data_IF_650432420011
#
_entry.id   IF_650432420011
#
_cell.length_a   1.000
_cell.length_b   1.000
_cell.length_c   1.000
_cell.angle_alpha   90.00
_cell.angle_beta   90.00
_cell.angle_gamma   90.00
#
_symmetry.space_group_name_H-M   'P 1'
#
loop_
_entity.id
_entity.type
_entity.pdbx_description
1 polymer ?
#
# COMPACT_ATOMS: atom_id res chain seq x y z
N UNK A 1 -16.76 -4.11 52.55
CA UNK A 1 -17.06 -4.56 51.43
C UNK A 1 -16.66 -4.09 50.59
N UNK A 2 -14.84 -4.38 49.97
CA UNK A 2 -13.56 -3.83 49.24
C UNK A 2 -14.68 -4.53 47.76
N UNK A 3 -14.53 -3.21 46.74
CA UNK A 3 -15.55 -3.69 45.72
C UNK A 3 -13.73 -3.98 44.94
N UNK A 4 -14.21 -5.16 43.96
CA UNK A 4 -13.21 -6.37 43.58
C UNK A 4 -12.43 -5.90 42.01
N UNK A 5 -13.06 -4.78 41.64
CA UNK A 5 -13.15 -4.27 40.55
C UNK A 5 -11.84 -3.39 40.36
N UNK A 6 -12.03 -3.00 41.60
CA UNK A 6 -11.00 -1.76 41.64
C UNK A 6 -9.17 -1.99 42.13
N UNK A 7 -9.14 -3.42 42.64
CA UNK A 7 -7.82 -3.98 42.38
C UNK A 7 -7.03 -3.89 41.55
N UNK A 8 -7.53 -4.84 40.70
CA UNK A 8 -7.04 -5.36 38.87
C UNK A 8 -6.55 -4.17 38.42
N UNK A 9 -6.65 -3.04 38.57
CA UNK A 9 -6.61 -1.81 37.84
C UNK A 9 -5.16 -0.88 38.60
N UNK A 10 -4.74 -1.49 39.51
CA UNK A 10 -3.87 -0.58 40.54
C UNK A 10 -2.55 -1.42 40.63
N UNK A 11 -2.73 -2.51 39.72
CA UNK A 11 -1.35 -3.62 39.66
C UNK A 11 -0.68 -3.24 38.31
N UNK A 12 0.93 -2.53 38.64
CA UNK A 12 1.33 -2.26 37.31
C UNK A 12 1.80 -2.98 36.62
N UNK A 13 1.74 -4.53 36.62
CA UNK A 13 2.16 -5.83 36.43
C UNK A 13 0.94 -6.27 35.10
N UNK A 14 -0.85 -5.97 36.05
CA UNK A 14 -1.65 -6.63 35.28
C UNK A 14 -1.89 -5.99 33.80
N UNK A 15 -2.26 -6.59 32.73
CA UNK A 15 -2.71 -6.11 31.87
C UNK A 15 -4.02 -4.92 31.69
N UNK A 16 -3.84 -4.01 31.55
CA UNK A 16 -4.95 -2.72 31.28
C UNK A 16 -5.71 -3.27 29.66
N UNK A 17 -7.11 -3.96 30.17
CA UNK A 17 -7.90 -4.44 29.09
C UNK A 17 -9.33 -3.69 29.10
N UNK A 18 -9.80 -3.30 27.87
CA UNK A 18 -11.53 -2.67 28.10
C UNK A 18 -11.74 -3.08 26.85
N UNK A 19 -13.70 -2.74 26.71
CA UNK A 19 -14.26 -2.47 25.42
C UNK A 19 -14.53 -1.96 25.48
N UNK A 20 -14.94 -1.40 24.04
CA UNK A 20 -15.35 0.02 23.68
C UNK A 20 -16.33 0.14 22.36
N UNK A 21 -17.41 0.73 21.75
CA UNK A 21 -18.00 0.86 20.83
C UNK A 21 -17.10 2.27 20.13
N UNK A 22 -16.52 1.63 19.22
CA UNK A 22 -15.76 3.13 18.64
C UNK A 22 -16.85 3.82 16.66
N UNK A 23 -17.34 4.67 16.93
CA UNK A 23 -18.24 5.66 16.08
C UNK A 23 -17.03 5.62 15.02
N UNK A 24 -17.41 4.89 13.98
CA UNK A 24 -16.44 4.70 12.63
C UNK A 24 -16.84 5.26 11.61
N UNK A 25 -18.29 6.07 11.82
CA UNK A 25 -18.39 6.87 10.29
C UNK A 25 -18.58 8.40 10.49
N UNK A 26 -18.83 8.56 12.14
CA UNK A 26 -18.23 10.20 12.92
C UNK A 26 -17.62 10.63 13.52
N UNK A 27 -16.52 9.66 14.14
CA UNK A 27 -15.10 9.87 14.58
C UNK A 27 -14.26 10.53 13.16
N UNK A 28 -13.64 11.92 14.52
CA UNK A 28 -12.98 12.67 13.99
C UNK A 28 -11.49 12.12 13.33
N UNK A 29 -10.72 11.51 13.95
CA UNK A 29 -9.42 10.72 13.95
C UNK A 29 -9.69 10.01 12.76
N UNK A 30 -10.54 9.19 12.51
CA UNK A 30 -10.87 7.99 11.56
C UNK A 30 -11.57 8.61 10.43
N UNK A 31 -12.34 9.40 9.86
CA UNK A 31 -12.91 10.27 8.92
C UNK A 31 -11.58 11.17 8.37
N UNK A 32 -10.83 12.01 9.41
CA UNK A 32 -9.41 12.26 8.37
C UNK A 32 -8.49 11.41 8.22
N UNK A 33 -8.32 10.07 8.99
CA UNK A 33 -7.45 8.80 7.99
C UNK A 33 -8.27 8.69 6.77
N UNK A 34 -10.11 8.32 6.50
CA UNK A 34 -10.33 8.32 5.32
C UNK A 34 -9.52 9.02 4.45
N UNK A 35 -9.87 10.52 4.64
CA UNK A 35 -10.10 11.44 3.92
C UNK A 35 -8.27 11.47 3.58
N UNK A 36 -7.50 11.64 3.94
CA UNK A 36 -6.12 11.18 3.71
C UNK A 36 -6.02 10.28 2.87
N UNK A 37 -6.37 9.23 3.31
CA UNK A 37 -6.01 8.21 1.87
C UNK A 37 -6.58 7.91 0.48
N UNK A 38 -8.04 8.95 1.07
CA UNK A 38 -8.68 8.76 -0.21
C UNK A 38 -8.10 10.00 -1.69
N UNK A 39 -7.98 11.17 -0.92
CA UNK A 39 -7.12 12.65 -1.35
C UNK A 39 -5.50 11.51 -1.65
N UNK A 40 -4.97 10.96 -0.82
CA UNK A 40 -3.86 10.40 -1.51
C UNK A 40 -4.09 9.76 -2.86
N UNK A 41 -4.97 8.56 -2.71
CA UNK A 41 -5.21 7.65 -4.05
C UNK A 41 -5.59 9.10 -5.15
N UNK A 42 -6.58 9.73 -4.85
CA UNK A 42 -6.99 10.87 -6.19
C UNK A 42 -5.44 11.40 -6.70
N UNK A 43 -4.71 11.79 -5.84
CA UNK A 43 -3.14 12.33 -6.40
C UNK A 43 -2.65 11.71 -7.15
N UNK A 44 -2.02 10.25 -6.44
CA UNK A 44 -2.04 9.17 -7.42
C UNK A 44 -2.07 8.80 -8.71
N UNK A 45 -3.64 8.44 -8.86
CA UNK A 45 -4.41 8.29 -9.76
C UNK A 45 -4.56 9.28 -10.66
N UNK A 46 -4.67 10.59 -10.66
CA UNK A 46 -4.55 11.72 -10.84
C UNK A 46 -2.87 11.97 -11.80
N UNK A 47 -2.06 12.25 -10.98
CA UNK A 47 -1.13 12.22 -11.89
C UNK A 47 -0.37 10.76 -12.89
N UNK A 48 -0.95 9.69 -12.55
CA UNK A 48 -0.92 8.59 -13.24
C UNK A 48 -1.72 8.58 -14.81
N UNK A 49 -2.87 9.14 -14.07
CA UNK A 49 -3.44 9.22 -15.75
C UNK A 49 -3.01 10.59 -16.61
N UNK A 50 -2.71 11.39 -15.75
CA UNK A 50 -1.92 13.05 -16.40
C UNK A 50 -0.97 12.32 -16.95
N UNK A 51 0.40 11.36 -16.32
CA UNK A 51 1.41 11.03 -17.20
C UNK A 51 1.01 10.20 -18.09
N UNK A 52 -0.11 9.35 -18.17
CA UNK A 52 -0.32 8.54 -19.22
C UNK A 52 -0.63 9.45 -20.58
N UNK A 53 -1.60 10.61 -20.15
CA UNK A 53 -2.32 11.51 -21.22
C UNK A 53 -0.82 12.12 -22.06
N UNK A 54 -0.14 12.29 -20.87
CA UNK A 54 0.96 12.91 -21.95
C UNK A 54 2.12 12.18 -22.68
N UNK A 55 2.35 11.05 -22.39
CA UNK A 55 2.99 10.22 -23.16
C UNK A 55 1.95 9.69 -24.53
N UNK A 56 0.76 10.12 -24.34
CA UNK A 56 -0.24 9.39 -25.37
C UNK A 56 0.08 10.75 -26.26
N UNK A 57 0.56 11.45 -26.03
CA UNK A 57 0.26 12.68 -26.99
C UNK A 57 -1.02 13.35 -27.26
N UNK A 58 -1.43 13.57 -25.59
CA UNK A 58 -3.05 13.80 -25.29
C UNK A 58 -3.12 14.97 -24.14
N UNK A 59 -1.98 15.90 -24.18
CA UNK A 59 -1.86 16.71 -22.95
C UNK A 59 -3.26 17.43 -22.42
N UNK A 60 -4.11 17.78 -23.45
CA UNK A 60 -4.82 18.51 -23.56
C UNK A 60 -6.22 17.73 -22.80
N UNK A 61 -5.81 16.84 -22.42
CA UNK A 61 -6.77 16.03 -21.63
C UNK A 61 -6.68 15.70 -20.24
N UNK A 62 -5.17 16.43 -19.87
CA UNK A 62 -4.80 15.81 -18.40
C UNK A 62 -5.87 16.83 -17.65
N UNK A 63 -6.68 17.85 -17.56
CA UNK A 63 -7.76 18.56 -16.93
C UNK A 63 -8.49 17.63 -16.26
N UNK A 64 -9.02 17.18 -17.45
CA UNK A 64 -10.03 16.27 -17.38
C UNK A 64 -10.05 14.86 -16.19
N UNK A 65 -8.81 14.22 -16.98
CA UNK A 65 -8.02 12.71 -16.52
C UNK A 65 -8.34 13.43 -14.75
N UNK A 66 -7.14 14.33 -14.33
CA UNK A 66 -7.56 14.83 -13.11
C UNK A 66 -9.13 14.94 -12.41
N UNK A 67 -9.64 15.64 -13.14
CA UNK A 67 -11.16 16.02 -12.91
C UNK A 67 -11.85 14.32 -12.31
N UNK A 68 -11.89 13.74 -12.95
CA UNK A 68 -12.48 12.28 -12.95
C UNK A 68 -12.11 11.82 -11.64
N UNK A 69 -10.29 11.66 -11.79
CA UNK A 69 -9.98 10.72 -10.70
C UNK A 69 -10.18 10.99 -9.67
N UNK A 70 -10.42 12.83 -9.07
CA UNK A 70 -10.81 13.23 -8.26
C UNK A 70 -12.38 13.08 -7.65
N UNK A 71 -12.63 13.00 -9.05
CA UNK A 71 -14.33 12.98 -8.19
C UNK A 71 -14.74 11.44 -8.50
N UNK A 72 -13.97 10.50 -9.02
CA UNK A 72 -14.21 9.09 -8.34
C UNK A 72 -13.92 8.80 -7.18
N UNK A 73 -12.84 9.65 -7.11
CA UNK A 73 -12.28 9.19 -5.27
C UNK A 73 -13.37 9.54 -4.12
N UNK A 74 -13.37 11.18 -4.48
CA UNK A 74 -14.41 11.42 -3.63
C UNK A 74 -15.95 10.58 -3.55
N UNK A 75 -16.35 10.11 -4.73
CA UNK A 75 -17.55 9.09 -4.63
C UNK A 75 -17.37 8.00 -3.52
N UNK A 76 -16.44 7.45 -3.84
CA UNK A 76 -15.92 6.22 -3.44
C UNK A 76 -15.59 5.91 -1.57
N UNK A 77 -14.95 7.89 -1.38
CA UNK A 77 -14.86 8.31 0.22
C UNK A 77 -16.49 8.44 0.35
N UNK A 78 -17.69 8.84 -0.41
CA UNK A 78 -19.01 9.07 0.66
C UNK A 78 -19.37 7.39 0.46
N UNK A 79 -19.22 6.99 -0.64
CA UNK A 79 -19.69 5.55 -0.86
C UNK A 79 -19.16 4.90 0.61
N UNK A 80 -17.98 4.62 0.76
CA UNK A 80 -17.19 4.06 1.87
C UNK A 80 -17.50 4.55 3.24
N UNK A 81 -17.67 5.62 3.35
CA UNK A 81 -18.52 6.41 4.90
C UNK A 81 -19.71 6.26 4.81
N UNK A 82 -20.83 5.75 3.94
CA UNK A 82 -22.22 5.30 4.13
C UNK A 82 -22.13 4.12 4.31
N UNK A 83 -21.58 3.18 3.48
CA UNK A 83 -21.12 1.91 3.68
C UNK A 83 -20.83 1.56 5.38
N UNK A 84 -19.79 2.21 5.66
CA UNK A 84 -19.77 1.90 7.31
C UNK A 84 -20.36 2.24 8.15
N UNK A 85 -21.22 3.33 7.94
CA UNK A 85 -22.16 3.73 8.51
C UNK A 85 -23.60 2.67 9.02
N UNK A 86 -23.90 2.10 7.19
CA UNK A 86 -25.08 1.34 7.61
C UNK A 86 -24.96 0.11 8.10
N UNK A 87 -23.82 -0.49 8.22
CA UNK A 87 -23.07 -2.32 7.75
C UNK A 87 -22.97 -2.18 9.81
N UNK A 88 -21.83 -1.20 9.99
CA UNK A 88 -22.06 -1.23 11.48
C UNK A 88 -22.41 -0.41 12.39
N UNK A 89 -23.60 0.05 11.85
CA UNK A 89 -24.29 1.19 11.95
C UNK A 89 -24.05 2.23 13.40
N UNK A 90 -22.36 2.74 12.25
CA UNK A 90 -21.54 3.69 12.98
C UNK A 90 -21.26 3.29 14.00
N UNK A 91 -20.97 1.87 15.01
CA UNK A 91 -20.54 1.30 16.06
C UNK A 91 -19.97 0.62 15.76
N UNK A 92 -18.62 0.30 16.25
CA UNK A 92 -17.77 -1.17 15.68
C UNK A 92 -17.11 -1.25 17.39
N UNK A 93 -17.49 -2.69 17.47
CA UNK A 93 -16.81 -2.91 19.23
C UNK A 93 -15.42 -3.46 19.05
N UNK A 94 -14.90 -3.02 19.94
CA UNK A 94 -12.82 -3.07 19.24
C UNK A 94 -12.97 -3.62 20.84
N UNK A 95 -11.78 -4.45 21.79
CA UNK A 95 -11.24 -4.65 22.47
C UNK A 95 -9.60 -4.52 22.10
N UNK A 96 -9.20 -3.37 23.27
CA UNK A 96 -7.87 -2.93 24.05
C UNK A 96 -7.20 -3.65 24.98
N UNK A 97 -6.36 -4.22 24.94
CA UNK A 97 -5.17 -4.50 26.08
C UNK A 97 -3.62 -4.23 25.55
N UNK A 98 -3.45 -3.23 26.86
CA UNK A 98 -1.91 -3.24 27.00
C UNK A 98 -1.43 -3.76 27.63
N UNK A 99 -0.22 -4.67 27.57
CA UNK A 99 0.33 -4.97 28.31
C UNK A 99 1.70 -4.98 28.48
N UNK A 100 2.53 -5.59 28.65
CA UNK A 100 4.41 -5.39 28.78
C UNK A 100 4.60 -5.59 27.52
N UNK A 101 4.49 -6.49 26.53
CA UNK A 101 4.75 -6.40 25.42
C UNK A 101 4.34 -5.26 24.68
N UNK A 102 3.43 -4.56 24.49
CA UNK A 102 2.75 -3.83 23.04
C UNK A 102 1.11 -3.12 23.79
N UNK A 103 0.58 -2.77 22.79
CA UNK A 103 -0.55 -2.94 22.34
C UNK A 103 -1.54 -3.93 21.55
N UNK A 104 -2.98 -3.81 21.81
CA UNK A 104 -3.23 -5.28 20.58
C UNK A 104 -4.57 -4.23 21.03
N UNK A 105 -5.47 -4.64 19.45
CA UNK A 105 -6.65 -3.85 19.58
C UNK A 105 -6.81 -5.27 18.64
N UNK A 106 -8.30 -5.71 19.08
CA UNK A 106 -9.06 -6.91 18.73
C UNK A 106 -10.60 -5.72 17.79
N UNK A 107 -10.98 -6.60 17.08
CA UNK A 107 -12.43 -6.44 16.80
C UNK A 107 -12.86 -7.68 16.91
N UNK A 108 -14.31 -7.33 18.29
CA UNK A 108 -15.10 -8.32 18.31
C UNK A 108 -16.29 -8.43 17.08
N UNK A 109 -16.45 -7.01 16.54
CA UNK A 109 -18.10 -7.26 15.92
C UNK A 109 -18.34 -8.77 15.00
N UNK A 110 -19.09 -9.33 15.46
CA UNK A 110 -19.49 -10.21 14.45
C UNK A 110 -19.65 -10.16 13.48
N UNK A 111 -20.08 -8.98 12.95
CA UNK A 111 -20.47 -8.24 11.54
C UNK A 111 -19.59 -8.25 10.62
N UNK A 112 -18.54 -7.83 11.84
CA UNK A 112 -17.33 -7.60 10.58
C UNK A 112 -16.59 -8.58 9.96
N UNK A 113 -16.73 -9.50 10.88
CA UNK A 113 -16.51 -11.09 10.63
C UNK A 113 -17.16 -11.96 9.38
N UNK A 114 -18.00 -11.81 9.93
CA UNK A 114 -19.42 -12.00 8.74
C UNK A 114 -19.09 -11.39 7.29
N UNK A 115 -19.28 -10.15 7.17
CA UNK A 115 -18.82 -9.13 6.32
C UNK A 115 -17.79 -9.96 5.66
N UNK A 116 -16.72 -9.93 6.05
CA UNK A 116 -15.20 -10.39 5.66
C UNK A 116 -15.55 -11.45 5.47
N UNK A 117 -15.69 -12.70 5.90
CA UNK A 117 -16.21 -14.07 5.30
C UNK A 117 -17.02 -14.17 4.01
N UNK A 118 -18.17 -13.48 4.11
CA UNK A 118 -18.97 -13.84 3.02
C UNK A 118 -18.48 -12.72 1.46
N UNK A 119 -17.52 -11.88 1.98
CA UNK A 119 -16.57 -11.39 0.44
C UNK A 119 -15.92 -12.15 0.34
N UNK A 120 -15.57 -13.16 0.88
CA UNK A 120 -14.41 -14.19 0.65
C UNK A 120 -14.98 -15.01 -0.11
N UNK A 121 -15.88 -15.84 0.30
CA UNK A 121 -17.08 -16.82 -0.50
C UNK A 121 -17.65 -16.06 -1.70
N UNK A 122 -18.22 -15.34 -1.98
CA UNK A 122 -18.42 -14.42 -2.44
C UNK A 122 -17.42 -14.09 -3.89
N UNK A 123 -16.33 -13.62 -3.66
CA UNK A 123 -14.88 -13.69 -4.34
C UNK A 123 -14.44 -15.07 -5.03
N UNK A 124 -14.62 -16.06 -4.46
CA UNK A 124 -13.97 -17.05 -4.64
C UNK A 124 -15.44 -17.65 -5.60
N UNK A 125 -16.04 -17.25 -5.22
CA UNK A 125 -17.59 -18.29 -5.61
C UNK A 125 -18.09 -17.66 -7.59
N UNK A 126 -17.61 -16.12 -7.42
CA UNK A 126 -17.29 -15.12 -8.49
C UNK A 126 -16.55 -15.25 -9.21
N UNK A 127 -15.01 -15.77 -8.92
CA UNK A 127 -14.03 -16.13 -9.72
C UNK A 127 -13.50 -14.42 -9.64
N UNK A 128 -13.27 -13.68 -8.64
CA UNK A 128 -13.07 -12.29 -7.90
C UNK A 128 -12.26 -11.95 -7.29
N UNK A 129 -11.10 -12.19 -8.00
CA UNK A 129 -9.63 -12.25 -6.85
C UNK A 129 -9.57 -11.42 -5.96
N UNK A 130 -10.19 -10.01 -6.64
CA UNK A 130 -9.90 -8.83 -5.72
C UNK A 130 -10.64 -8.82 -4.45
N UNK A 131 -12.02 -9.60 -4.78
CA UNK A 131 -12.90 -9.38 -3.33
C UNK A 131 -12.30 -10.72 -2.40
N UNK A 132 -11.62 -11.60 -3.31
CA UNK A 132 -11.20 -12.27 -1.95
C UNK A 132 -9.87 -11.80 -1.37
N UNK A 133 -9.34 -11.03 -2.27
CA UNK A 133 -7.95 -10.43 -1.33
C UNK A 133 -8.67 -9.10 -0.50
N UNK A 134 -9.59 -8.50 -0.77
CA UNK A 134 -10.39 -7.52 0.28
C UNK A 134 -10.84 -8.20 1.59
N UNK A 135 -11.64 -9.25 1.67
CA UNK A 135 -11.51 -9.79 2.85
C UNK A 135 -10.92 -10.56 3.46
N UNK A 136 -9.55 -11.07 2.75
CA UNK A 136 -8.65 -11.39 3.80
C UNK A 136 -8.03 -10.31 4.24
N UNK A 137 -7.51 -9.16 3.75
CA UNK A 137 -7.13 -7.73 4.25
C UNK A 137 -8.06 -7.68 5.50
N UNK A 138 -9.07 -7.35 5.37
CA UNK A 138 -9.91 -7.21 6.04
C UNK A 138 -10.08 -8.08 7.59
N UNK A 139 -9.94 -9.02 7.21
CA UNK A 139 -9.57 -10.49 8.51
C UNK A 139 -8.41 -10.19 9.16
N UNK A 140 -7.36 -10.06 8.04
CA UNK A 140 -5.88 -9.75 8.70
C UNK A 140 -5.99 -8.53 9.78
N UNK A 141 -6.15 -7.27 9.45
CA UNK A 141 -6.88 -6.40 10.12
C UNK A 141 -7.53 -6.16 11.54
N UNK A 142 -8.77 -7.57 11.72
CA UNK A 142 -9.45 -7.71 12.92
C UNK A 142 -8.11 -7.80 13.95
N UNK A 143 -7.34 -8.24 14.14
CA UNK A 143 -6.14 -8.28 15.51
C UNK A 143 -4.86 -7.90 15.15
N UNK A 144 -4.76 -6.70 15.62
CA UNK A 144 -3.59 -5.68 15.03
C UNK A 144 -2.82 -5.56 16.86
N UNK A 145 -1.81 -5.96 16.14
CA UNK A 145 -0.40 -5.54 17.66
C UNK A 145 0.70 -4.17 17.30
N UNK A 146 0.88 -3.95 18.19
CA UNK A 146 2.44 -2.93 18.17
C UNK A 146 2.83 -3.30 19.01
N UNK A 147 4.21 -3.88 19.05
CA UNK A 147 4.88 -3.78 20.26
C UNK A 147 5.45 -2.48 20.17
N UNK A 148 6.39 -2.17 22.08
CA UNK A 148 6.63 -0.90 22.15
C UNK A 148 7.73 -0.60 21.43
N UNK A 149 8.72 -1.69 21.34
CA UNK A 149 9.58 -0.85 20.40
C UNK A 149 9.45 -0.41 18.86
N UNK A 150 8.49 -0.88 18.29
CA UNK A 150 7.57 -0.10 17.12
C UNK A 150 7.21 0.96 17.28
N UNK A 151 7.41 1.26 18.12
CA UNK A 151 6.37 2.46 18.42
C UNK A 151 6.97 3.62 18.79
N UNK A 152 7.16 4.79 17.88
CA UNK A 152 8.23 6.00 17.61
C UNK A 152 7.81 6.73 18.83
N UNK A 153 6.21 7.47 18.62
CA UNK A 153 5.46 8.36 18.97
C UNK A 153 4.44 7.89 19.15
N UNK A 154 3.96 8.83 20.23
CA UNK A 154 2.34 9.25 20.73
C UNK A 154 1.68 10.45 20.66
N UNK A 155 0.99 10.36 20.22
CA UNK A 155 -0.03 11.78 20.16
C UNK A 155 -1.30 11.48 20.79
N UNK A 156 -1.58 12.52 21.66
CA UNK A 156 -2.63 12.54 22.95
C UNK A 156 -3.97 13.15 22.61
N UNK A 157 -4.90 12.63 22.82
CA UNK A 157 -5.60 13.56 22.38
C UNK A 157 -7.02 13.25 23.28
N UNK A 158 -6.73 13.99 24.59
CA UNK A 158 -7.92 13.86 25.40
C UNK A 158 -9.32 14.24 25.28
N UNK A 159 -9.69 15.59 24.96
CA UNK A 159 -11.41 15.33 23.78
C UNK A 159 -11.60 14.61 23.27
N UNK A 160 -10.94 13.51 22.82
CA UNK A 160 -11.64 12.56 22.14
C UNK A 160 -11.54 11.14 23.03
N UNK A 161 -10.76 10.95 23.73
CA UNK A 161 -10.19 10.10 24.46
C UNK A 161 -9.55 8.57 24.15
N UNK A 162 -8.31 9.38 22.55
CA UNK A 162 -7.90 8.71 22.08
C UNK A 162 -6.09 9.30 21.94
N UNK A 163 -5.88 7.87 21.94
CA UNK A 163 -3.99 7.70 21.78
C UNK A 163 -3.25 7.51 20.08
N UNK A 164 -3.30 8.14 19.45
CA UNK A 164 -2.57 7.65 18.79
C UNK A 164 -1.30 7.19 18.63
N UNK A 165 -0.76 6.23 18.08
CA UNK A 165 0.26 5.87 18.29
C UNK A 165 0.82 4.98 16.78
N UNK A 166 2.28 5.74 16.49
CA UNK A 166 2.97 5.88 15.31
C UNK A 166 4.69 5.41 15.51
N UNK A 167 5.02 5.13 14.14
CA UNK A 167 6.36 4.29 13.69
C UNK A 167 6.88 5.73 13.50
N UNK A 168 8.15 6.23 12.76
CA UNK A 168 9.10 7.09 12.38
C UNK A 168 7.80 8.22 11.29
N UNK A 169 7.14 7.29 10.89
CA UNK A 169 6.70 8.15 8.78
C UNK A 169 5.36 8.18 9.18
N UNK A 170 4.34 6.88 9.94
CA UNK A 170 2.67 6.91 9.80
C UNK A 170 2.30 6.66 11.18
N UNK A 171 1.12 6.98 11.75
CA UNK A 171 0.06 6.55 12.40
C UNK A 171 -0.27 4.55 12.17
N UNK A 172 0.31 4.04 13.25
CA UNK A 172 -0.17 2.43 12.95
C UNK A 172 -1.15 2.02 14.02
N UNK A 173 -1.73 2.58 14.47
CA UNK A 173 -2.95 2.39 15.72
C UNK A 173 -3.08 3.50 16.16
N UNK A 174 -4.75 3.31 16.53
CA UNK A 174 -5.71 4.78 17.62
C UNK A 174 -5.92 3.85 18.42
N UNK A 175 -5.71 4.19 19.45
CA UNK A 175 -6.14 3.26 20.31
C UNK A 175 -7.49 4.55 21.49
N UNK A 176 -8.60 3.93 21.35
CA UNK A 176 -9.60 4.31 22.18
C UNK A 176 -9.94 3.83 23.33
N UNK A 177 -10.53 4.96 24.11
CA UNK A 177 -10.31 4.58 25.49
C UNK A 177 -11.76 5.23 25.95
N UNK A 178 -12.88 4.63 26.87
CA UNK A 178 -13.60 5.34 27.77
C UNK A 178 -12.94 6.14 28.65
N UNK A 179 -13.87 7.02 28.61
CA UNK A 179 -13.23 8.52 29.44
C UNK A 179 -12.43 7.91 31.11
N UNK A 180 -13.47 6.85 31.66
CA UNK A 180 -12.57 6.64 33.07
C UNK A 180 -11.40 5.85 32.55
N UNK A 181 -10.68 5.67 31.69
CA UNK A 181 -9.80 4.41 31.82
C UNK A 181 -8.54 5.58 30.44
N UNK A 182 -8.97 6.58 29.77
CA UNK A 182 -7.89 7.27 29.27
C UNK A 182 -6.19 7.79 30.10
N UNK A 183 -6.29 8.22 31.74
CA UNK A 183 -5.91 8.70 31.90
C UNK A 183 -4.47 7.12 32.24
N UNK A 184 -5.24 6.31 32.90
CA UNK A 184 -4.64 4.74 33.08
C UNK A 184 -3.87 4.25 31.85
N UNK A 185 -4.52 4.61 30.85
CA UNK A 185 -4.17 4.09 29.47
C UNK A 185 -2.56 5.09 29.05
N UNK A 186 -3.07 6.18 28.77
CA UNK A 186 -2.02 7.20 28.60
C UNK A 186 -1.01 7.25 29.52
N UNK A 187 -0.84 7.06 30.87
CA UNK A 187 0.67 6.69 31.50
C UNK A 187 1.15 5.28 31.51
N UNK A 188 -0.02 4.42 31.14
CA UNK A 188 0.55 3.02 30.80
C UNK A 188 1.65 3.35 29.21
N UNK A 189 0.89 3.81 28.64
CA UNK A 189 1.88 3.88 27.08
C UNK A 189 3.05 4.88 27.38
N UNK A 190 2.99 5.99 28.10
CA UNK A 190 3.93 6.93 28.18
C UNK A 190 5.31 5.76 29.15
N UNK A 191 4.89 5.02 30.34
CA UNK A 191 5.81 3.82 30.67
C UNK A 191 6.48 3.19 29.74
N UNK A 192 5.46 2.21 28.90
CA UNK A 192 5.86 1.29 28.03
C UNK A 192 7.26 2.03 26.99
N UNK A 193 6.67 3.28 26.57
CA UNK A 193 7.57 3.88 25.89
C UNK A 193 8.70 4.14 25.74
N UNK A 194 9.26 4.21 27.35
CA UNK A 194 10.27 4.94 28.08
C UNK A 194 11.06 3.66 28.47
N UNK A 195 10.44 2.40 29.04
CA UNK A 195 11.00 1.02 29.10
C UNK A 195 11.62 0.88 28.10
N UNK A 196 10.83 0.92 26.81
CA UNK A 196 11.38 0.08 25.29
C UNK A 196 11.77 1.16 24.52
N UNK A 197 12.88 1.92 24.70
CA UNK A 197 12.63 3.13 23.64
C UNK A 197 12.86 2.39 21.84
N UNK A 198 12.49 2.58 21.16
CA UNK A 198 12.65 2.59 20.16
C UNK A 198 14.09 1.94 19.52
N UNK A 199 14.42 1.67 18.54
CA UNK A 199 16.26 0.93 18.09
C UNK A 199 16.32 2.30 17.58
N UNK A 200 17.75 2.89 17.22
CA UNK A 200 17.68 4.21 16.18
C UNK A 200 17.61 4.24 14.57
N UNK A 201 17.74 2.60 14.20
CA UNK A 201 17.16 1.75 12.88
C UNK A 201 15.61 2.16 13.05
N UNK A 202 14.88 2.43 13.51
CA UNK A 202 13.12 2.46 13.52
C UNK A 202 12.62 4.11 13.64
N UNK A 203 14.04 5.24 13.88
CA UNK A 203 13.74 6.67 14.01
C UNK A 203 13.58 6.87 12.98
N UNK A 204 14.46 6.44 12.29
CA UNK A 204 14.88 6.89 10.48
C UNK A 204 13.45 6.81 9.77
N UNK A 205 12.97 7.58 9.14
CA UNK A 205 11.73 7.66 7.91
C UNK A 205 11.83 6.72 6.80
N UNK A 206 11.67 5.63 6.42
CA UNK A 206 12.33 5.11 4.95
C UNK A 206 11.63 5.87 4.24
N UNK A 207 10.87 7.30 4.06
CA UNK A 207 10.07 7.57 2.79
C UNK A 207 10.99 8.23 1.99
N UNK A 208 12.17 8.75 2.40
CA UNK A 208 13.52 9.12 1.52
C UNK A 208 13.74 8.17 0.42
N UNK A 209 14.32 7.09 1.04
CA UNK A 209 14.54 5.46 -0.01
C UNK A 209 12.92 5.24 -0.45
N UNK A 210 12.15 5.15 -0.01
CA UNK A 210 11.04 4.70 -1.18
C UNK A 210 10.60 5.30 -2.05
N UNK A 211 10.73 6.90 -1.91
CA UNK A 211 10.65 7.58 -2.94
C UNK A 211 11.41 7.65 -4.23
N UNK A 212 12.75 7.39 -3.57
CA UNK A 212 13.72 7.34 -4.80
C UNK A 212 13.56 6.17 -5.68
N UNK A 213 13.04 5.23 -4.67
CA UNK A 213 13.14 3.92 -5.62
C UNK A 213 12.14 4.11 -6.43
N UNK A 214 10.73 4.71 -6.21
CA UNK A 214 9.59 5.61 -6.95
C UNK A 214 9.77 5.80 -8.04
N UNK A 215 11.04 7.26 -7.67
CA UNK A 215 11.24 7.70 -9.12
C UNK A 215 12.58 7.19 -9.81
N UNK A 216 13.04 5.89 -9.03
CA UNK A 216 13.94 4.91 -10.13
C UNK A 216 13.27 4.26 -11.27
N UNK A 217 12.05 3.36 -10.42
CA UNK A 217 11.07 2.43 -11.14
C UNK A 217 10.37 3.19 -12.03
N UNK A 218 9.88 4.56 -12.30
CA UNK A 218 9.44 5.58 -13.32
C UNK A 218 10.44 5.70 -13.80
N UNK A 219 11.11 6.23 -14.18
CA UNK A 219 12.76 6.40 -14.44
C UNK A 219 12.90 5.48 -15.51
N UNK A 220 13.16 4.20 -15.11
CA UNK A 220 13.49 3.01 -15.13
C UNK A 220 12.30 1.63 -16.55
N UNK A 221 11.40 2.25 -16.18
CA UNK A 221 9.79 2.07 -17.29
C UNK A 221 9.69 3.22 -18.52
N UNK A 222 9.81 4.22 -18.27
CA UNK A 222 9.93 5.26 -19.41
C UNK A 222 10.45 5.10 -20.42
N UNK A 223 11.46 4.32 -20.80
CA UNK A 223 11.90 3.73 -21.93
C UNK A 223 10.72 2.85 -22.94
N UNK A 224 10.25 2.04 -21.74
CA UNK A 224 9.27 0.87 -22.53
C UNK A 224 8.07 1.19 -23.26
N UNK A 225 7.52 2.62 -22.73
CA UNK A 225 6.44 3.29 -23.46
C UNK A 225 6.66 4.36 -25.00
N UNK A 226 8.01 3.91 -24.80
CA UNK A 226 8.46 4.97 -26.42
C UNK A 226 9.16 3.87 -26.78
N UNK A 227 8.80 2.72 -27.17
CA UNK A 227 9.65 1.74 -28.04
C UNK A 227 9.85 2.07 -29.31
N UNK A 228 10.77 2.43 -29.75
CA UNK A 228 10.88 2.87 -31.42
C UNK A 228 10.20 1.16 -32.50
N UNK A 229 10.01 1.62 -33.48
CA UNK A 229 9.25 0.72 -34.65
C UNK A 229 10.84 0.09 -35.29
N UNK A 230 10.71 -1.32 -35.05
CA UNK A 230 9.62 -1.84 -34.82
C UNK A 230 9.10 -2.97 -33.83
N UNK A 231 9.70 -2.77 -32.53
CA UNK A 231 9.88 -3.37 -31.72
C UNK A 231 8.16 -2.22 -30.52
N UNK A 232 7.18 -1.58 -31.29
CA UNK A 232 6.38 -0.80 -30.95
C UNK A 232 5.66 -1.90 -29.66
N UNK A 233 4.93 -1.39 -28.57
CA UNK A 233 4.33 -2.40 -27.98
C UNK A 233 3.13 -1.51 -27.15
N UNK A 234 2.03 -2.22 -26.88
CA UNK A 234 0.85 -1.94 -26.43
C UNK A 234 1.02 -1.09 -25.62
N UNK A 235 0.62 0.20 -25.24
CA UNK A 235 0.98 1.30 -23.54
C UNK A 235 0.47 0.39 -22.31
N UNK A 236 -0.20 -0.71 -22.15
CA UNK A 236 -0.98 -1.34 -21.55
C UNK A 236 0.04 -2.11 -20.30
N UNK A 237 0.98 -3.11 -21.51
CA UNK A 237 2.38 -4.19 -21.04
C UNK A 237 3.26 -3.03 -20.05
N UNK A 238 3.68 -2.16 -20.23
CA UNK A 238 4.95 -1.17 -19.52
C UNK A 238 4.07 -0.33 -18.56
N UNK A 239 3.01 -0.33 -18.73
CA UNK A 239 1.82 0.29 -17.30
C UNK A 239 1.84 -0.47 -16.58
N UNK A 240 1.47 -1.53 -17.15
CA UNK A 240 1.14 -2.78 -15.89
C UNK A 240 2.55 -2.95 -15.14
N UNK A 241 3.45 -3.25 -15.77
CA UNK A 241 4.84 -3.32 -15.10
C UNK A 241 5.05 -2.42 -14.22
N UNK A 242 4.85 -0.99 -14.86
CA UNK A 242 5.06 0.20 -13.63
C UNK A 242 3.70 -0.01 -12.50
N UNK A 243 2.87 -0.21 -12.70
CA UNK A 243 1.72 -0.39 -11.61
C UNK A 243 2.35 -1.38 -10.74
N UNK A 244 2.50 -2.73 -11.20
CA UNK A 244 2.83 -3.92 -9.97
C UNK A 244 4.52 -3.78 -9.65
N UNK A 245 5.71 -3.04 -10.14
CA UNK A 245 6.49 -1.92 -10.08
C UNK A 245 6.32 -1.31 -8.74
N UNK A 246 5.57 -0.25 -8.64
CA UNK A 246 5.28 0.75 -7.44
C UNK A 246 4.68 -0.06 -6.49
N UNK A 247 3.72 -1.13 -6.22
CA UNK A 247 2.77 -1.76 -5.42
C UNK A 247 3.81 -3.32 -4.80
N UNK A 248 4.66 -3.34 -5.93
CA UNK A 248 5.55 -3.90 -4.83
C UNK A 248 6.77 -3.30 -3.82
N UNK A 249 6.79 -2.25 -4.32
CA UNK A 249 7.82 -0.98 -3.41
C UNK A 249 7.30 -1.11 -2.53
N UNK A 250 6.11 -0.52 -2.38
CA UNK A 250 5.32 -0.17 -1.47
C UNK A 250 4.43 -1.09 -0.43
N UNK A 251 3.89 -1.66 -0.84
CA UNK A 251 2.76 -2.56 -0.63
C UNK A 251 3.39 -4.36 -0.53
N UNK A 252 3.74 -4.80 -1.16
CA UNK A 252 3.93 -6.30 -1.04
C UNK A 252 4.87 -6.71 -1.96
N UNK A 253 6.34 -7.29 -1.48
CA UNK A 253 7.35 -7.82 -2.27
C UNK A 253 6.88 -8.87 -3.07
N UNK A 254 5.76 -9.95 -2.93
CA UNK A 254 5.68 -10.54 -4.15
C UNK A 254 4.76 -10.26 -5.37
N UNK A 255 4.18 -8.80 -5.57
CA UNK A 255 3.72 -8.50 -6.87
C UNK A 255 5.32 -8.39 -8.13
N UNK A 256 6.42 -8.22 -6.84
CA UNK A 256 7.70 -8.29 -7.74
C UNK A 256 7.96 -9.92 -9.05
N UNK A 257 6.96 -10.76 -8.85
CA UNK A 257 7.14 -11.79 -9.66
C UNK A 257 6.11 -11.58 -10.61
N UNK A 258 5.04 -10.67 -10.82
CA UNK A 258 4.29 -9.72 -11.86
C UNK A 258 5.08 -8.94 -12.52
N UNK A 259 6.08 -8.34 -11.94
CA UNK A 259 6.96 -7.10 -12.72
C UNK A 259 7.99 -8.22 -13.28
N UNK A 260 8.53 -9.07 -12.92
CA UNK A 260 9.48 -9.98 -13.76
C UNK A 260 9.25 -10.67 -15.26
N UNK A 261 8.09 -11.27 -14.75
CA UNK A 261 6.46 -11.51 -15.99
C UNK A 261 6.73 -10.80 -17.32
N UNK A 262 6.26 -9.09 -16.66
CA UNK A 262 5.63 -8.30 -17.30
C UNK A 262 7.04 -8.06 -18.05
N UNK A 263 8.50 -7.95 -17.65
CA UNK A 263 9.81 -7.76 -18.07
C UNK A 263 10.17 -8.66 -18.77
N UNK A 264 10.06 -9.72 -18.90
CA UNK A 264 10.26 -10.72 -19.66
C UNK A 264 9.06 -10.59 -21.15
N UNK A 265 8.26 -10.65 -20.83
CA UNK A 265 6.98 -10.70 -21.81
C UNK A 265 7.46 -9.41 -23.01
N UNK A 266 7.91 -8.29 -21.94
CA UNK A 266 8.32 -7.05 -22.79
C UNK A 266 9.66 -7.42 -23.70
N UNK A 267 10.83 -8.02 -23.17
CA UNK A 267 12.04 -8.66 -23.66
C UNK A 267 11.27 -9.26 -24.78
N UNK A 268 10.96 -10.36 -24.72
CA UNK A 268 10.52 -11.13 -25.68
C UNK A 268 9.73 -10.94 -26.72
N UNK A 269 9.05 -9.85 -26.31
CA UNK A 269 8.27 -9.47 -27.67
C UNK A 269 9.29 -8.13 -28.52
N UNK A 270 10.55 -7.77 -27.96
CA UNK A 270 11.52 -6.67 -28.58
C UNK A 270 12.26 -7.65 -29.30
N UNK A 271 12.39 -9.24 -28.85
CA UNK A 271 13.34 -9.93 -29.52
C UNK A 271 12.68 -10.58 -30.61
N UNK A 272 11.80 -10.85 -30.65
CA UNK A 272 10.16 -11.14 -31.77
C UNK A 272 10.31 -10.50 -32.80
N UNK A 273 10.10 -8.99 -32.27
CA UNK A 273 10.11 -7.81 -33.39
C UNK A 273 11.24 -7.74 -33.85
N UNK A 274 12.80 -7.93 -33.14
CA UNK A 274 13.81 -7.70 -34.20
C UNK A 274 13.81 -9.09 -34.89
N UNK A 275 13.43 -9.78 -34.71
CA UNK A 275 14.10 -11.25 -35.76
C UNK A 275 13.05 -11.49 -37.34
N UNK A 276 11.83 -10.70 -36.65
CA UNK A 276 10.91 -10.63 -37.43
C UNK A 276 11.31 -10.48 -39.30
N UNK A 277 11.02 -11.17 -39.98
CA UNK A 277 11.63 -11.85 -41.28
C UNK A 277 10.63 -10.04 -42.19
N UNK A 278 10.93 -8.99 -42.90
CA UNK A 278 10.61 -8.35 -43.35
C UNK A 278 10.70 -8.09 -44.79
N UNK A 279 9.97 -7.96 -45.61
CA UNK A 279 10.04 -7.59 -47.21
C UNK A 279 10.46 -6.00 -47.62
N UNK A 280 10.92 -6.02 -48.07
CA UNK A 280 11.29 -4.50 -48.70
C UNK A 280 10.20 -4.09 -49.54
N UNK A 281 9.84 -2.68 -49.14
CA UNK A 281 8.62 -1.99 -49.88
C UNK A 281 9.65 -1.56 -51.39
N UNK A 282 10.43 -1.58 -51.84
CA UNK A 282 11.32 -1.42 -52.84
C UNK A 282 11.76 -2.76 -53.29
N UNK A 283 12.22 -3.40 -53.06
CA UNK A 283 12.71 -4.44 -53.77
C UNK A 283 11.61 -5.97 -52.99
N UNK A 284 10.92 -6.30 -53.36
CA UNK A 284 9.75 -7.42 -53.11
C UNK A 284 10.57 -9.04 -52.82
N UNK A 285 11.75 -8.82 -53.88
CA UNK A 285 12.83 -9.96 -53.18
C UNK A 285 13.45 -9.87 -52.32
N UNK A 286 14.13 -8.74 -51.92
CA UNK A 286 14.38 -8.78 -50.45
C UNK A 286 14.28 -8.29 -49.00
N UNK A 287 14.51 -10.00 -48.48
CA UNK A 287 14.21 -10.64 -47.00
C UNK A 287 14.93 -9.71 -46.37
N UNK A 288 14.80 -9.16 -45.35
CA UNK A 288 15.57 -8.66 -44.09
C UNK A 288 15.29 -9.07 -42.59
N UNK A 289 15.73 -8.68 -41.87
CA UNK A 289 15.49 -9.16 -40.70
C UNK A 289 15.58 -7.48 -39.62
N UNK A 290 14.80 -6.88 -38.98
CA UNK A 290 14.68 -5.61 -38.09
C UNK A 290 15.75 -5.47 -37.87
N UNK A 291 16.63 -6.21 -37.32
CA UNK A 291 18.00 -5.44 -36.93
C UNK A 291 18.87 -5.32 -37.86
N UNK A 292 18.62 -5.79 -38.79
CA UNK A 292 19.84 -5.51 -40.04
C UNK A 292 19.90 -3.90 -40.37
N UNK A 293 18.53 -3.27 -40.18
CA UNK A 293 18.08 -2.34 -40.69
C UNK A 293 18.51 -1.00 -39.60
N UNK A 294 18.03 -1.38 -38.32
CA UNK A 294 17.96 -0.91 -37.37
C UNK A 294 18.96 0.47 -36.87
N UNK A 295 18.72 1.41 -37.00
CA UNK A 295 19.18 2.80 -36.37
C UNK A 295 20.34 2.86 -35.11
N UNK A 296 21.58 3.88 -35.25
CA UNK A 296 22.32 3.50 -34.08
C UNK A 296 20.80 4.29 -32.78
N UNK A 297 19.80 4.87 -33.34
CA UNK A 297 19.16 5.86 -32.24
C UNK A 297 18.14 4.75 -32.02
N UNK A 298 17.95 3.64 -32.64
CA UNK A 298 17.10 2.43 -32.50
C UNK A 298 17.67 1.57 -31.30
N UNK A 299 18.94 1.35 -31.49
CA UNK A 299 19.73 0.54 -30.39
C UNK A 299 19.89 1.26 -29.02
N UNK A 300 20.36 2.49 -29.38
CA UNK A 300 20.19 3.19 -28.17
C UNK A 300 19.31 3.40 -27.14
N UNK A 301 17.87 3.34 -27.38
CA UNK A 301 16.99 3.18 -27.18
C UNK A 301 16.38 2.11 -26.63
N UNK A 302 16.64 1.18 -27.32
CA UNK A 302 16.64 -0.44 -27.11
C UNK A 302 17.45 -0.71 -25.63
N UNK A 303 18.70 -0.17 -25.61
CA UNK A 303 19.42 -0.39 -24.62
C UNK A 303 19.16 0.37 -23.08
N UNK A 304 18.58 1.38 -23.54
CA UNK A 304 18.18 2.47 -22.58
C UNK A 304 16.45 1.41 -21.64
N UNK A 305 16.16 0.78 -22.74
CA UNK A 305 15.29 0.17 -22.01
C UNK A 305 15.06 -1.41 -21.57
N UNK A 306 16.56 -1.71 -22.35
CA UNK A 306 17.07 -2.83 -21.54
C UNK A 306 17.72 -2.40 -20.12
N UNK A 307 18.93 -1.54 -19.42
CA UNK A 307 18.83 -1.21 -18.55
C UNK A 307 17.59 -0.90 -17.35
N UNK A 308 16.77 -0.48 -18.01
CA UNK A 308 15.28 0.00 -17.07
C UNK A 308 15.07 -1.17 -16.94
N UNK A 309 14.82 -2.47 -17.98
CA UNK A 309 14.15 -3.70 -17.60
C UNK A 309 15.24 -4.57 -16.71
N UNK A 310 16.59 -4.60 -16.42
CA UNK A 310 17.43 -5.20 -16.08
C UNK A 310 17.18 -4.44 -14.22
N UNK A 311 16.94 -2.93 -14.16
CA UNK A 311 16.74 -2.18 -12.97
C UNK A 311 15.42 -3.04 -12.10
N UNK A 312 14.74 -2.64 -13.02
CA UNK A 312 12.99 -3.33 -12.16
C UNK A 312 13.34 -4.92 -11.73
N UNK A 313 14.19 -5.97 -13.22
CA UNK A 313 14.07 -7.61 -12.77
C UNK A 313 15.29 -7.50 -10.43
N UNK A 314 16.42 -6.70 -11.23
CA UNK A 314 17.09 -6.85 -9.89
C UNK A 314 16.52 -6.11 -8.88
N UNK A 315 15.75 -5.06 -8.52
CA UNK A 315 15.10 -4.44 -7.54
C UNK A 315 13.91 -5.59 -6.82
N UNK A 316 13.26 -6.40 -8.12
CA UNK A 316 11.94 -6.96 -7.96
C UNK A 316 12.69 -8.34 -7.42
N UNK A 317 13.82 -9.29 -7.55
CA UNK A 317 14.40 -10.34 -6.67
C UNK A 317 14.98 -9.39 -5.85
N UNK A 318 15.64 -8.48 -5.10
CA UNK A 318 15.87 -8.22 -4.22
C UNK A 318 14.96 -7.84 -3.06
N UNK A 319 13.50 -6.99 -3.44
CA UNK A 319 11.98 -7.25 -2.54
C UNK A 319 12.28 -8.66 -2.06
N UNK A 320 11.86 -9.79 -3.07
CA UNK A 320 11.92 -10.91 -2.62
C UNK A 320 12.43 -11.94 -2.18
N UNK A 321 14.25 -10.95 -2.19
CA UNK A 321 14.96 -12.17 -1.42
C UNK A 321 15.04 -11.26 0.15
N UNK A 322 13.99 -9.93 0.32
CA UNK A 322 13.74 -9.47 1.95
C UNK A 322 15.31 -8.53 1.71
N UNK A 323 16.16 -8.68 0.67
CA UNK A 323 17.23 -7.56 0.88
C UNK A 323 17.47 -6.21 1.01
N UNK A 324 15.71 -6.14 0.65
CA UNK A 324 15.18 -4.63 0.36
C UNK A 324 13.77 -4.59 0.95
N UNK A 325 13.35 -3.99 1.60
CA UNK A 325 11.84 -3.76 2.54
C UNK A 325 11.31 -3.45 1.64
N UNK A 326 10.02 -3.66 1.33
CA UNK A 326 8.67 -2.42 1.11
C UNK A 326 8.61 -1.50 2.05
N UNK A 327 7.75 -0.37 1.81
CA UNK A 327 7.06 -0.24 2.87
C UNK A 327 6.17 -0.54 3.73
N UNK A 328 5.32 -0.93 3.25
CA UNK A 328 4.30 -1.96 4.36
C UNK A 328 4.62 -2.94 5.21
N UNK A 329 5.53 -3.85 4.56
CA UNK A 329 6.18 -5.30 4.65
C UNK A 329 6.90 -5.02 5.84
N UNK A 330 8.46 -3.99 5.58
CA UNK A 330 8.86 -3.56 6.69
C UNK A 330 8.31 -2.97 7.96
N UNK A 331 7.21 -2.45 7.88
CA UNK A 331 6.68 -2.16 8.90
C UNK A 331 6.19 -3.17 9.67
N UNK A 332 5.08 -4.11 9.61
CA UNK A 332 4.68 -5.73 9.72
C UNK A 332 5.82 -6.15 10.48
N UNK A 333 7.11 -6.56 9.38
CA UNK A 333 8.06 -7.14 10.90
C UNK A 333 8.55 -6.53 11.98
N UNK A 334 8.74 -5.30 11.35
CA UNK A 334 9.04 -4.56 12.89
C UNK A 334 8.16 -4.43 14.00
N UNK A 335 6.90 -4.46 13.60
CA UNK A 335 5.87 -4.91 14.75
C UNK A 335 5.40 -6.27 15.29
N UNK A 336 6.09 -6.93 14.58
CA UNK A 336 5.99 -8.62 15.20
C UNK A 336 7.45 -9.33 15.77
N UNK A 337 8.49 -8.23 15.93
CA UNK A 337 9.57 -8.45 16.37
C UNK A 337 9.90 -9.10 17.72
N UNK A 338 9.06 -9.92 18.30
CA UNK A 338 9.02 -9.95 19.94
C UNK A 338 8.79 -11.72 20.33
#
# INVERSE_FOLDING_TARGET
>A
MTDPTRSAADDPKAPLQWEIDVPVATNPLLLASYAKLFGLTALIMGAFLSFLMAVSGSPDAIPMMVAISAGISLALFVVGVLGMAVIYRNRMSMRFTLDRRGVRAETIDRRADRVATATIVLGALTGKPGAVGTGLIAKSTADQRAAWRGIVKARFYPRLNAIALGNAWRTVMIVFCPPEHYEAAAERVRRGMARHPAPASTRSSPVGGLLLRTALVVAATLPLFTLPYPAEIDPFAPLFTLCFALASVWLIPLLSVAVIGGVGWIAGHIVLAMLDQRRSMFSPHEIYRAYEVAGGDVWAHLALAGLGGFYLVWLSLALLRGRVSSGLAGDLAQLDDD
#
